data_IF_588381612986
#
_entry.id   IF_588381612986
#
_cell.length_a   1.000
_cell.length_b   1.000
_cell.length_c   1.000
_cell.angle_alpha   90.00
_cell.angle_beta   90.00
_cell.angle_gamma   90.00
#
_symmetry.space_group_name_H-M   'P 1'
#
loop_
_entity.id
_entity.type
_entity.pdbx_description
1 polymer ?
#
# COMPACT_ATOMS: atom_id res chain seq x y z
N UNK A 1 -3.07 -10.67 8.31
CA UNK A 1 -3.36 -10.20 9.56
C UNK A 1 -2.71 -8.53 9.04
N UNK A 2 -3.56 -7.79 10.09
CA UNK A 2 -3.27 -6.11 9.48
C UNK A 2 -2.76 -5.78 11.21
N UNK A 3 -2.57 -4.15 10.95
CA UNK A 3 -2.36 -3.46 12.13
C UNK A 3 -1.14 -2.22 12.38
N UNK A 4 -1.26 -1.83 13.26
CA UNK A 4 -0.09 -0.83 13.55
C UNK A 4 1.47 -0.88 13.57
N UNK A 5 1.54 -2.48 13.96
CA UNK A 5 3.07 -3.12 14.61
C UNK A 5 3.30 -2.97 15.77
N UNK A 6 2.11 -2.51 16.62
CA UNK A 6 2.23 -2.64 18.41
C UNK A 6 2.07 -3.80 19.18
N UNK A 7 2.97 -3.87 19.70
CA UNK A 7 3.23 -4.78 20.33
C UNK A 7 2.20 -5.92 20.50
N UNK A 8 1.13 -5.82 20.73
CA UNK A 8 0.03 -6.59 20.82
C UNK A 8 -0.36 -7.43 19.71
N UNK A 9 -0.31 -6.56 19.00
CA UNK A 9 -0.60 -6.92 17.17
C UNK A 9 0.35 -7.75 16.83
N UNK A 10 1.69 -7.53 16.87
CA UNK A 10 3.20 -7.34 16.33
C UNK A 10 3.21 -8.78 16.95
N UNK A 11 2.78 -9.40 18.31
CA UNK A 11 3.06 -10.62 19.32
C UNK A 11 2.33 -12.02 18.51
N UNK A 12 0.82 -11.34 18.08
CA UNK A 12 -0.42 -12.41 17.00
C UNK A 12 0.17 -12.71 15.83
N UNK A 13 1.03 -11.90 14.99
CA UNK A 13 1.07 -11.71 13.84
C UNK A 13 2.90 -12.82 13.76
N UNK A 14 3.25 -12.90 14.87
CA UNK A 14 4.46 -13.32 14.43
C UNK A 14 3.69 -14.61 15.39
N UNK A 15 2.96 -15.25 15.65
CA UNK A 15 2.59 -16.77 16.44
C UNK A 15 1.54 -17.33 15.15
N UNK A 16 0.54 -16.42 14.43
CA UNK A 16 -0.34 -16.49 13.59
C UNK A 16 -0.48 -16.35 11.96
N UNK A 17 0.21 -15.11 11.64
CA UNK A 17 0.16 -14.93 10.68
C UNK A 17 1.20 -15.52 9.89
N UNK A 18 0.38 -15.57 8.52
CA UNK A 18 1.05 -15.98 7.39
C UNK A 18 1.52 -14.38 7.00
N UNK A 19 0.79 -13.81 6.62
CA UNK A 19 0.97 -11.80 6.11
C UNK A 19 0.63 -11.18 7.15
N UNK A 20 1.52 -10.08 6.86
CA UNK A 20 1.09 -8.63 7.49
C UNK A 20 0.99 -7.16 6.54
N UNK A 21 -0.32 -7.10 6.83
CA UNK A 21 -0.68 -5.77 5.81
C UNK A 21 -1.03 -4.31 6.76
N UNK A 22 0.05 -3.67 6.23
CA UNK A 22 -0.52 -2.00 6.88
C UNK A 22 -0.75 -1.16 5.99
N UNK A 23 -2.38 -0.38 6.20
CA UNK A 23 -3.01 -0.35 5.33
C UNK A 23 -3.28 1.47 6.32
N UNK A 24 -3.20 1.88 4.56
CA UNK A 24 -3.60 3.74 4.85
C UNK A 24 -2.48 3.84 6.02
N UNK A 25 -1.50 4.08 5.88
CA UNK A 25 -0.43 4.51 6.33
C UNK A 25 0.50 5.32 6.00
N UNK A 26 1.25 6.22 6.81
CA UNK A 26 2.69 6.78 5.75
C UNK A 26 3.61 5.89 5.82
N UNK A 27 4.71 6.31 4.50
CA UNK A 27 5.81 5.25 4.65
C UNK A 27 6.62 5.52 6.06
N UNK A 28 6.42 5.85 6.80
CA UNK A 28 7.21 5.68 8.44
C UNK A 28 6.49 5.21 9.29
N UNK A 29 4.88 5.34 9.07
CA UNK A 29 4.50 4.18 10.07
C UNK A 29 4.01 2.67 9.40
N UNK A 30 4.26 2.59 7.79
CA UNK A 30 4.53 1.17 7.47
C UNK A 30 6.03 0.57 8.08
N UNK A 31 6.93 1.49 7.85
CA UNK A 31 8.57 0.76 7.99
C UNK A 31 8.86 0.57 9.63
N UNK A 32 7.92 1.56 10.56
CA UNK A 32 7.74 1.06 12.19
C UNK A 32 6.71 -0.01 12.24
N UNK A 33 6.12 -0.42 11.92
CA UNK A 33 5.20 -1.57 11.78
C UNK A 33 5.79 -2.48 11.41
N UNK A 34 6.46 -2.72 10.11
CA UNK A 34 7.18 -4.23 9.72
C UNK A 34 8.27 -3.92 10.62
N UNK A 35 9.44 -3.35 10.82
CA UNK A 35 10.25 -3.66 11.90
C UNK A 35 10.16 -4.25 13.44
N UNK A 36 8.80 -3.68 13.99
CA UNK A 36 8.11 -3.84 14.78
C UNK A 36 7.76 -5.78 15.15
N UNK A 37 6.52 -6.02 13.81
CA UNK A 37 6.89 -7.08 13.50
C UNK A 37 8.12 -8.03 13.33
N UNK A 38 8.74 -7.74 12.40
CA UNK A 38 10.21 -8.70 12.19
C UNK A 38 10.97 -8.50 13.47
N UNK A 39 10.86 -8.14 14.41
CA UNK A 39 11.34 -8.04 16.06
C UNK A 39 10.70 -9.46 16.54
N UNK A 40 9.09 -9.24 17.20
CA UNK A 40 8.45 -10.17 17.31
C UNK A 40 8.57 -11.35 16.64
N UNK A 41 8.84 -11.48 15.26
CA UNK A 41 8.98 -12.70 14.73
C UNK A 41 10.17 -13.39 15.11
N UNK A 42 11.64 -12.82 15.36
CA UNK A 42 12.67 -13.01 15.78
C UNK A 42 12.71 -13.35 17.56
N UNK A 43 11.68 -12.94 18.32
CA UNK A 43 11.32 -13.37 19.72
C UNK A 43 10.83 -14.89 19.58
N UNK A 44 9.63 -14.57 18.51
CA UNK A 44 9.27 -16.14 18.90
C UNK A 44 10.00 -17.10 17.88
N UNK A 45 10.91 -16.67 17.87
CA UNK A 45 12.43 -17.80 16.70
C UNK A 45 11.98 -17.88 15.51
N UNK A 46 10.90 -17.33 14.27
CA UNK A 46 10.53 -17.25 13.35
C UNK A 46 11.36 -15.99 12.29
N UNK A 47 11.73 -16.63 11.77
CA UNK A 47 12.57 -16.03 10.14
C UNK A 47 11.43 -14.97 10.15
N UNK A 48 11.58 -13.49 9.79
CA UNK A 48 10.93 -12.44 9.09
C UNK A 48 10.56 -12.78 7.11
N UNK A 49 11.42 -13.72 6.61
CA UNK A 49 10.92 -14.27 5.66
C UNK A 49 10.33 -15.14 5.22
N UNK A 50 9.62 -16.19 6.52
CA UNK A 50 8.46 -16.55 6.26
C UNK A 50 7.21 -16.12 6.78
N UNK A 51 7.19 -14.31 6.57
CA UNK A 51 5.88 -13.38 6.67
C UNK A 51 6.10 -12.85 5.00
N UNK A 52 4.90 -12.88 4.51
CA UNK A 52 4.30 -11.95 4.13
C UNK A 52 4.28 -10.08 4.36
N UNK A 53 4.95 -9.94 3.80
CA UNK A 53 5.01 -8.37 4.15
C UNK A 53 3.72 -7.58 3.09
N UNK A 54 2.77 -6.79 3.48
CA UNK A 54 2.11 -6.45 2.54
C UNK A 54 1.58 -4.65 2.87
N UNK A 55 1.10 -3.93 1.70
CA UNK A 55 0.31 -2.77 2.09
C UNK A 55 -0.92 -2.56 1.42
N UNK A 56 -1.82 -1.85 1.98
CA UNK A 56 -2.76 -1.43 0.87
C UNK A 56 -3.01 0.16 1.08
N UNK A 57 -3.41 0.59 0.31
CA UNK A 57 -3.63 1.87 -0.26
C UNK A 57 -4.77 2.62 -1.16
N UNK A 58 -5.45 3.78 -1.23
CA UNK A 58 -6.50 4.12 -1.65
C UNK A 58 -5.46 4.55 -3.08
N UNK A 59 -6.14 4.07 -4.44
CA UNK A 59 -5.82 4.58 -5.47
C UNK A 59 -6.72 5.66 -6.09
N UNK A 60 -5.74 6.34 -6.78
CA UNK A 60 -7.08 7.40 -7.34
C UNK A 60 -5.52 8.05 -8.56
N UNK A 61 -5.60 7.37 -10.16
CA UNK A 61 -5.12 7.31 -10.92
C UNK A 61 -5.57 8.14 -12.05
N UNK A 62 -4.92 8.78 -13.14
CA UNK A 62 -5.21 9.64 -14.37
C UNK A 62 -4.08 9.93 -14.89
N UNK A 63 -4.92 10.04 -16.05
CA UNK A 63 -3.84 10.13 -17.17
C UNK A 63 -2.74 11.28 -17.33
N UNK A 64 -3.55 12.60 -16.86
CA UNK A 64 -3.01 13.60 -16.39
C UNK A 64 -3.66 14.27 -15.18
N UNK A 65 -3.31 15.52 -14.39
CA UNK A 65 -3.66 16.38 -13.64
C UNK A 65 -4.99 16.39 -13.57
N UNK A 66 -6.02 16.92 -14.73
CA UNK A 66 -7.26 16.95 -14.92
C UNK A 66 -8.12 15.80 -14.23
N UNK A 67 -7.56 14.41 -14.94
CA UNK A 67 -8.28 13.29 -14.45
C UNK A 67 -8.18 13.34 -13.48
N UNK A 68 -7.12 13.35 -12.64
CA UNK A 68 -6.80 12.78 -11.26
C UNK A 68 -7.37 13.51 -10.75
N UNK A 69 -7.67 14.71 -10.50
CA UNK A 69 -8.35 15.96 -9.77
C UNK A 69 -9.66 15.41 -10.29
N UNK A 70 -10.58 15.00 -11.44
CA UNK A 70 -12.13 14.88 -11.63
C UNK A 70 -12.56 13.48 -10.95
N UNK A 71 -11.31 12.25 -10.63
CA UNK A 71 -11.74 11.15 -9.65
C UNK A 71 -11.22 11.28 -8.69
N UNK A 72 -10.09 12.16 -8.30
CA UNK A 72 -10.17 12.42 -6.78
C UNK A 72 -11.35 13.36 -5.70
N UNK A 73 -12.22 13.97 -7.23
CA UNK A 73 -13.67 14.66 -6.63
C UNK A 73 -14.90 13.73 -6.65
N UNK A 74 -14.66 12.88 -7.65
CA UNK A 74 -15.63 11.87 -7.50
C UNK A 74 -15.22 11.06 -6.21
N UNK A 75 -14.55 10.47 -5.65
CA UNK A 75 -14.37 9.89 -4.12
C UNK A 75 -14.18 10.81 -3.38
N UNK A 76 -14.80 12.12 -3.36
CA UNK A 76 -14.29 12.96 -2.08
C UNK A 76 -13.22 13.05 -1.38
N UNK A 77 -12.32 13.16 -1.91
CA UNK A 77 -10.80 13.01 -1.53
C UNK A 77 -10.27 14.20 -2.06
N UNK A 78 -9.08 14.78 -1.81
CA UNK A 78 -8.19 15.36 -1.72
C UNK A 78 -6.70 14.99 -2.65
N UNK A 79 -6.83 15.36 -4.03
CA UNK A 79 -5.36 15.02 -4.72
C UNK A 79 -3.96 14.67 -3.91
N UNK A 80 -3.66 16.22 -3.55
CA UNK A 80 -2.23 16.47 -2.86
C UNK A 80 -2.31 15.34 -1.50
N UNK A 81 -3.53 15.27 -0.65
CA UNK A 81 -3.60 13.53 0.65
C UNK A 81 -3.49 12.64 -0.16
N UNK A 82 -3.82 12.32 -1.78
CA UNK A 82 -3.98 10.56 -2.16
C UNK A 82 -2.24 10.87 -2.19
N UNK A 83 -1.30 11.67 -2.45
CA UNK A 83 -0.42 12.20 -3.13
C UNK A 83 0.46 11.62 -1.92
N UNK A 84 0.21 12.24 -0.44
CA UNK A 84 0.99 11.97 0.41
C UNK A 84 0.53 10.59 1.39
N UNK A 85 -0.50 10.33 1.09
CA UNK A 85 -1.26 9.08 2.29
C UNK A 85 -2.06 7.87 1.68
N UNK A 86 -1.96 8.02 -0.03
CA UNK A 86 -1.78 6.89 -0.55
C UNK A 86 -0.89 6.43 -1.90
N UNK A 87 -2.28 6.43 -3.24
CA UNK A 87 -1.50 5.91 -4.31
C UNK A 87 -2.49 6.91 -5.33
N UNK A 88 -2.13 8.37 -5.24
CA UNK A 88 -2.59 9.42 -6.01
C UNK A 88 -1.77 9.47 -7.10
N UNK A 89 -2.16 10.34 -8.23
CA UNK A 89 -1.38 10.94 -9.60
C UNK A 89 -1.47 10.58 -10.61
N UNK A 90 -0.14 10.12 -11.50
CA UNK A 90 -0.36 9.61 -12.81
C UNK A 90 0.30 7.86 -13.13
N UNK A 91 0.33 7.60 -13.96
CA UNK A 91 0.70 6.00 -13.74
C UNK A 91 2.39 6.06 -13.38
N UNK A 92 3.11 7.15 -13.63
CA UNK A 92 4.52 7.51 -13.33
C UNK A 92 4.56 7.56 -12.00
N UNK A 93 3.79 8.24 -11.49
CA UNK A 93 4.26 8.95 -9.38
C UNK A 93 3.50 7.74 -9.41
N UNK A 94 2.72 6.47 -9.74
CA UNK A 94 2.31 5.40 -8.54
C UNK A 94 3.33 4.60 -8.83
N UNK A 95 4.09 4.02 -10.15
CA UNK A 95 5.17 3.26 -10.20
C UNK A 95 6.14 3.28 -8.99
N UNK A 96 6.70 4.69 -8.89
CA UNK A 96 8.03 5.51 -7.87
C UNK A 96 7.29 4.88 -6.75
N UNK A 97 6.15 5.36 -6.53
CA UNK A 97 5.74 5.38 -5.13
C UNK A 97 5.16 3.98 -4.75
N UNK A 98 5.07 2.65 -5.61
CA UNK A 98 4.99 1.27 -5.43
C UNK A 98 6.06 0.84 -5.16
N UNK A 99 7.23 1.16 -5.78
CA UNK A 99 8.54 0.99 -5.87
C UNK A 99 8.89 1.69 -4.64
N UNK A 100 8.86 2.49 -3.84
CA UNK A 100 9.38 3.22 -2.61
C UNK A 100 8.67 2.02 -1.38
N UNK A 101 7.33 1.83 -1.47
CA UNK A 101 6.37 0.52 -0.57
C UNK A 101 7.81 -0.98 -0.73
N UNK A 102 8.19 -1.20 -1.91
CA UNK A 102 9.44 -2.32 -2.01
C UNK A 102 10.10 -2.33 -1.68
N UNK A 103 11.04 -0.63 -1.70
CA UNK A 103 12.13 -0.86 -0.69
C UNK A 103 11.58 -0.42 0.80
N UNK A 104 10.75 -0.68 1.62
CA UNK A 104 10.92 -0.82 2.53
C UNK A 104 10.09 -2.40 2.96
N UNK A 105 10.09 -3.01 2.19
CA UNK A 105 10.01 -4.49 2.31
C UNK A 105 8.50 -5.44 2.20
N UNK A 106 7.76 -4.32 1.45
CA UNK A 106 6.80 -4.64 0.79
C UNK A 106 6.70 -6.01 -0.40
N UNK A 107 6.53 -7.18 -0.31
CA UNK A 107 5.94 -7.84 -1.75
C UNK A 107 4.90 -7.89 -2.34
N UNK A 108 4.07 -7.14 -1.60
CA UNK A 108 2.32 -6.93 -2.16
C UNK A 108 2.00 -5.55 -2.06
N UNK A 109 0.91 -4.93 -2.65
CA UNK A 109 0.70 -3.91 -2.96
C UNK A 109 -0.95 -4.11 -2.62
N UNK A 110 -1.80 -3.60 -2.00
CA UNK A 110 -3.15 -3.54 -2.49
C UNK A 110 -3.75 -2.50 -2.40
N UNK A 111 -4.48 -2.35 -3.67
CA UNK A 111 -4.73 -0.98 -4.50
C UNK A 111 -6.11 -0.99 -4.21
N UNK A 112 -6.51 -0.08 -3.25
CA UNK A 112 -7.72 0.02 -2.84
C UNK A 112 -8.93 0.77 -3.60
N UNK A 113 -9.76 0.48 -4.79
CA UNK A 113 -10.81 1.56 -5.13
C UNK A 113 -11.80 1.54 -4.93
N UNK A 114 -12.12 3.35 -4.85
CA UNK A 114 -13.16 3.76 -4.22
C UNK A 114 -14.57 3.97 -4.86
N UNK A 115 -14.15 4.44 -6.08
CA UNK A 115 -15.19 4.07 -7.18
C UNK A 115 -15.16 2.73 -7.78
N UNK A 116 -16.38 2.17 -7.92
CA UNK A 116 -16.28 0.98 -8.26
C UNK A 116 -17.32 0.99 -9.85
N UNK A 117 -17.36 2.18 -10.17
CA UNK A 117 -18.05 1.87 -11.50
C UNK A 117 -17.40 2.82 -12.50
N UNK A 118 -16.22 3.63 -12.38
CA UNK A 118 -14.69 3.92 -12.80
C UNK A 118 -13.53 2.54 -13.38
N UNK A 119 -14.67 1.78 -14.47
CA UNK A 119 -13.67 0.88 -15.33
C UNK A 119 -12.29 1.58 -15.97
N UNK A 120 -12.67 2.64 -16.42
CA UNK A 120 -11.16 3.43 -17.10
C UNK A 120 -10.40 3.13 -16.21
N UNK A 121 -10.34 3.86 -14.91
CA UNK A 121 -9.00 3.47 -13.91
C UNK A 121 -8.65 2.57 -13.91
N UNK A 122 -9.63 1.31 -14.11
CA UNK A 122 -9.14 0.11 -13.99
C UNK A 122 -8.26 -0.66 -14.75
N UNK A 123 -8.55 0.06 -16.32
CA UNK A 123 -8.01 -0.19 -17.41
C UNK A 123 -6.84 0.55 -17.63
N UNK A 124 -6.79 1.81 -16.92
CA UNK A 124 -5.62 2.58 -16.90
C UNK A 124 -4.53 1.97 -16.33
N UNK A 125 -4.80 1.12 -14.93
CA UNK A 125 -4.00 0.98 -14.15
C UNK A 125 -3.40 -0.74 -14.73
N UNK A 126 -4.16 -1.06 -15.13
CA UNK A 126 -3.84 -2.72 -15.63
C UNK A 126 -2.79 -2.36 -17.16
N UNK A 127 -3.16 -1.23 -17.83
CA UNK A 127 -2.66 -0.89 -19.07
C UNK A 127 -1.19 -0.57 -19.07
N UNK A 128 -1.05 0.57 -17.70
CA UNK A 128 -0.06 1.73 -17.94
C UNK A 128 0.97 1.26 -16.17
N UNK A 129 0.31 1.05 -15.22
CA UNK A 129 1.13 0.45 -13.67
C UNK A 129 1.50 -0.57 -13.99
N UNK A 130 0.23 -1.69 -14.16
CA UNK A 130 1.43 -3.42 -13.75
C UNK A 130 2.08 -3.54 -14.81
N UNK A 131 2.59 -3.35 -15.75
CA UNK A 131 3.40 -3.86 -16.86
C UNK A 131 4.58 -3.40 -16.35
N UNK A 132 5.08 -2.38 -15.23
CA UNK A 132 6.27 -1.99 -14.93
C UNK A 132 6.44 -2.21 -13.27
N UNK A 133 5.37 -3.28 -13.02
CA UNK A 133 6.07 -3.44 -11.73
C UNK A 133 5.90 -5.31 -11.56
N UNK A 134 7.69 -5.83 -11.24
CA UNK A 134 7.69 -7.03 -11.45
C UNK A 134 7.33 -7.61 -9.74
#
# INVERSE_FOLDING_TARGET
MGGSGRQRSARLAAEYAAEYNVAFATQEQISAAFRGVAAACADAGRTADSMRWSVAQTVCCGRDEAEVSRRADAIGRNPAELREFGLGGTPNELVERIGEFADLGASTVYLQLLDLDDLEQLALLADTVLPQID
#
